data_IF_092514932821
#
_entry.id   IF_092514932821
#
_cell.length_a   1.000
_cell.length_b   1.000
_cell.length_c   1.000
_cell.angle_alpha   90.00
_cell.angle_beta   90.00
_cell.angle_gamma   90.00
#
_symmetry.space_group_name_H-M   'P 1'
#
loop_
_entity.id
_entity.type
_entity.pdbx_description
1 polymer ?
#
# COMPACT_ATOMS: atom_id res chain seq x y z
N UNK A 1 -15.00 8.57 -7.58
CA UNK A 1 -14.54 8.03 -8.32
C UNK A 1 -13.21 7.73 -7.90
N UNK A 2 -13.11 6.61 -6.96
CA UNK A 2 -11.45 6.10 -6.08
C UNK A 2 -10.79 6.02 -7.05
N UNK A 3 -9.33 6.12 -6.05
CA UNK A 3 -8.40 5.36 -6.65
C UNK A 3 -8.26 4.66 -7.96
N UNK A 4 -7.97 5.48 -8.84
CA UNK A 4 -8.24 4.88 -10.23
C UNK A 4 -6.68 3.92 -10.30
N UNK A 5 -6.92 2.48 -10.71
CA UNK A 5 -6.55 1.70 -11.31
C UNK A 5 -5.14 0.53 -9.68
N UNK A 6 -5.50 1.00 -8.19
CA UNK A 6 -4.62 0.11 -7.54
C UNK A 6 -5.52 -0.74 -6.82
N UNK A 7 -5.68 -1.71 -6.55
CA UNK A 7 -5.96 -3.29 -5.76
C UNK A 7 -5.96 -2.65 -4.71
N UNK A 8 -7.63 -3.34 -3.81
CA UNK A 8 -7.16 -2.90 -2.50
C UNK A 8 -5.96 -3.67 -1.65
N UNK A 9 -5.65 -3.35 -0.54
CA UNK A 9 -4.83 -3.93 0.35
C UNK A 9 -4.98 -5.64 0.81
N UNK A 10 -4.48 -6.38 0.58
CA UNK A 10 -5.05 -7.60 1.07
C UNK A 10 -4.64 -8.11 2.17
N UNK A 11 -4.51 -8.28 3.40
CA UNK A 11 -3.67 -9.28 4.49
C UNK A 11 -3.58 -10.80 3.04
N UNK A 12 -2.55 -11.08 3.78
CA UNK A 12 -1.64 -12.40 3.45
C UNK A 12 -1.28 -12.54 1.63
N UNK A 13 -1.58 -11.55 1.32
CA UNK A 13 -0.84 -11.10 -0.42
C UNK A 13 0.50 -10.89 -0.22
N UNK A 14 1.50 -11.24 -0.64
CA UNK A 14 3.16 -11.00 -1.26
C UNK A 14 2.83 -9.34 -1.57
N UNK A 15 3.51 -8.62 -1.42
CA UNK A 15 3.51 -7.41 -2.45
C UNK A 15 5.11 -7.34 -2.26
N UNK A 16 5.76 -6.97 -3.53
CA UNK A 16 7.00 -6.66 -4.17
C UNK A 16 7.13 -5.20 -4.15
N UNK A 17 8.12 -5.00 -3.54
CA UNK A 17 8.85 -3.19 -4.31
C UNK A 17 8.40 -2.97 -5.15
N UNK A 18 7.47 -1.95 -5.42
CA UNK A 18 6.91 -1.10 -6.43
C UNK A 18 5.20 -1.40 -6.80
N UNK A 19 4.70 -2.76 -5.76
CA UNK A 19 3.70 -2.55 -5.94
C UNK A 19 2.65 -2.01 -5.11
N UNK A 20 1.90 -1.33 -5.78
CA UNK A 20 0.91 -0.34 -5.24
C UNK A 20 -0.90 -0.84 -5.16
N UNK A 21 -1.11 -0.38 -3.72
CA UNK A 21 -2.23 -0.65 -3.44
C UNK A 21 -3.19 0.69 -2.87
N UNK A 22 -4.71 0.18 -2.46
CA UNK A 22 -5.44 1.45 -1.76
C UNK A 22 -5.91 0.88 -0.51
N UNK A 23 -5.91 1.95 0.54
CA UNK A 23 -6.31 1.47 1.57
C UNK A 23 -6.67 2.76 2.37
N UNK A 24 -7.62 2.59 3.35
CA UNK A 24 -8.32 4.09 3.78
C UNK A 24 -8.46 5.19 3.00
N UNK A 25 -8.61 5.10 1.55
CA UNK A 25 -8.68 6.27 1.01
C UNK A 25 -7.38 7.09 0.35
N UNK A 26 -6.42 6.31 0.82
CA UNK A 26 -5.03 6.37 0.06
C UNK A 26 -4.40 5.51 -0.73
N UNK A 27 -3.25 6.28 -1.50
CA UNK A 27 -2.33 5.39 -2.55
C UNK A 27 -1.49 4.65 -1.88
N UNK A 28 -0.91 3.55 -1.74
CA UNK A 28 0.32 3.37 -1.36
C UNK A 28 1.16 2.33 -2.12
N UNK A 29 2.49 1.82 -1.74
CA UNK A 29 3.58 2.26 -2.41
C UNK A 29 4.10 0.81 -1.92
N UNK A 30 4.72 -0.52 -1.87
CA UNK A 30 5.17 -1.51 -1.23
C UNK A 30 6.72 -0.92 -1.91
N UNK A 31 7.89 -0.55 -0.99
CA UNK A 31 9.14 0.17 -0.93
C UNK A 31 10.17 -1.39 -1.05
N UNK A 32 9.81 -2.21 -0.39
CA UNK A 32 10.18 -3.61 -0.65
C UNK A 32 9.32 -4.66 -0.55
N UNK A 33 10.10 -6.05 -0.10
CA UNK A 33 9.17 -7.08 -0.06
C UNK A 33 8.23 -6.93 1.35
N UNK A 34 7.18 -7.53 0.99
CA UNK A 34 6.19 -7.52 2.69
C UNK A 34 5.03 -8.12 2.28
N UNK A 35 4.57 -8.81 3.24
CA UNK A 35 3.56 -9.58 3.16
C UNK A 35 2.64 -9.26 4.98
N UNK A 36 1.45 -9.60 4.79
CA UNK A 36 0.41 -9.31 5.83
C UNK A 36 1.19 -7.60 7.04
N UNK A 37 1.91 -6.48 5.87
CA UNK A 37 1.91 -5.58 6.69
C UNK A 37 1.49 -4.27 6.10
N UNK A 38 0.26 -3.84 7.17
CA UNK A 38 -1.08 -3.38 6.77
C UNK A 38 -0.41 -1.62 6.43
N UNK A 39 -0.62 -0.80 5.00
CA UNK A 39 -0.60 0.30 4.73
C UNK A 39 -0.87 1.03 5.27
N UNK A 40 0.05 2.37 5.94
CA UNK A 40 -0.14 3.26 7.05
C UNK A 40 -0.01 3.03 8.53
N UNK A 41 0.26 1.66 8.77
CA UNK A 41 0.45 1.11 10.30
C UNK A 41 1.88 1.74 10.04
N UNK A 42 2.99 1.24 9.60
CA UNK A 42 4.19 1.04 9.50
C UNK A 42 4.97 2.73 9.80
N UNK A 43 4.49 3.85 10.10
CA UNK A 43 4.44 4.81 9.92
C UNK A 43 5.47 5.22 7.96
N UNK A 44 6.01 6.52 8.17
CA UNK A 44 6.86 7.03 7.32
C UNK A 44 8.03 6.40 6.58
N UNK A 45 8.42 5.85 7.19
CA UNK A 45 10.06 4.68 7.28
C UNK A 45 9.57 3.54 6.52
N UNK A 46 8.29 3.24 7.06
CA UNK A 46 7.71 1.44 6.61
C UNK A 46 7.37 1.30 5.37
N UNK A 47 6.72 -0.16 5.32
CA UNK A 47 7.10 -0.86 3.99
C UNK A 47 6.33 -0.06 3.28
N UNK A 48 4.91 0.96 2.76
CA UNK A 48 4.64 1.69 2.44
C UNK A 48 4.58 2.44 2.54
N UNK A 49 4.97 3.32 1.13
CA UNK A 49 5.06 4.44 0.67
C UNK A 49 3.64 5.03 0.37
N UNK A 50 3.06 6.28 1.40
CA UNK A 50 2.21 6.77 0.72
C UNK A 50 1.91 7.77 -0.46
N UNK A 51 0.90 7.59 -1.41
CA UNK A 51 1.22 8.21 -2.63
C UNK A 51 0.08 9.26 -2.33
N UNK A 52 -0.21 9.27 -1.25
CA UNK A 52 -1.55 10.52 -1.21
C UNK A 52 -2.72 10.06 -1.44
N UNK A 53 -3.83 11.05 -1.22
CA UNK A 53 -5.76 10.83 -1.13
C UNK A 53 -5.98 9.92 -2.71
N UNK A 54 -6.70 9.77 -2.65
CA UNK A 54 -8.09 9.05 -3.79
C UNK A 54 -9.03 9.00 -3.20
#
# INVERSE_FOLDING_TARGET
TGCGSAPAYAAGTVYTGGAEVSHKGRKWKAQWWTQNEEPGTTGEWGVWKDLGAC
#
